data_IF_003145507015
#
_entry.id   IF_003145507015
#
_cell.length_a   1.000
_cell.length_b   1.000
_cell.length_c   1.000
_cell.angle_alpha   90.00
_cell.angle_beta   90.00
_cell.angle_gamma   90.00
#
_symmetry.space_group_name_H-M   'P 1'
#
loop_
_entity.id
_entity.type
_entity.pdbx_description
1 polymer ?
#
# COMPACT_ATOMS: atom_id res chain seq x y z
N UNK A 1 -5.25 12.08 5.68
CA UNK A 1 -3.77 12.05 4.84
C UNK A 1 -3.27 13.49 5.28
N UNK A 2 -2.22 13.27 5.49
CA UNK A 2 -1.08 14.65 5.70
C UNK A 2 -0.27 15.05 4.42
N UNK A 3 0.34 16.55 4.87
CA UNK A 3 1.28 17.31 3.99
C UNK A 3 2.67 16.74 4.34
N UNK A 4 2.63 15.34 4.88
CA UNK A 4 3.97 14.90 5.08
C UNK A 4 4.85 13.83 4.65
N UNK A 5 5.22 13.61 3.11
CA UNK A 5 5.17 12.52 2.77
C UNK A 5 5.68 11.45 3.40
N UNK A 6 6.05 11.04 4.22
CA UNK A 6 7.21 10.01 5.46
C UNK A 6 5.56 9.24 5.97
N UNK A 7 4.83 10.19 6.56
CA UNK A 7 3.52 9.78 7.22
C UNK A 7 2.93 9.18 6.32
N UNK A 8 2.70 9.21 4.60
CA UNK A 8 1.62 8.84 3.85
C UNK A 8 2.33 7.48 3.40
N UNK A 9 3.93 7.54 3.10
CA UNK A 9 4.45 6.30 2.87
C UNK A 9 4.07 5.09 3.90
N UNK A 10 4.54 5.38 5.42
CA UNK A 10 4.41 4.58 6.59
C UNK A 10 3.11 4.13 6.60
N UNK A 11 2.13 4.77 6.78
CA UNK A 11 0.39 4.53 6.75
C UNK A 11 0.51 3.69 5.44
N UNK A 12 0.87 3.76 3.98
CA UNK A 12 0.91 2.93 3.24
C UNK A 12 1.15 1.21 3.71
N UNK A 13 2.66 1.16 4.21
CA UNK A 13 3.11 -0.04 4.94
C UNK A 13 2.69 -0.45 5.95
N UNK A 14 2.18 0.27 6.47
CA UNK A 14 0.97 -0.43 8.07
C UNK A 14 0.21 -0.71 7.11
N UNK A 15 -0.67 -0.55 6.02
CA UNK A 15 -1.89 -1.25 5.58
C UNK A 15 -1.61 -1.92 5.08
N UNK A 16 -0.28 -2.43 4.10
CA UNK A 16 -0.06 -3.69 3.30
C UNK A 16 0.79 -4.74 4.89
N UNK A 17 1.19 -4.23 5.53
CA UNK A 17 1.22 -5.36 6.63
C UNK A 17 0.03 -5.76 7.20
N UNK A 18 -1.01 -4.91 7.39
CA UNK A 18 -2.17 -5.29 8.08
C UNK A 18 -3.12 -6.29 7.50
N UNK A 19 -2.93 -6.01 5.84
CA UNK A 19 -3.56 -6.97 5.16
C UNK A 19 -3.15 -7.78 4.86
N UNK A 20 -1.68 -8.08 4.60
CA UNK A 20 -0.76 -9.43 4.84
C UNK A 20 -1.07 -10.01 6.10
N UNK A 21 -1.16 -9.41 7.12
CA UNK A 21 -1.60 -10.76 8.21
C UNK A 21 -2.88 -11.24 8.13
N UNK A 22 -3.70 -9.93 8.25
CA UNK A 22 -5.36 -10.92 7.80
C UNK A 22 -5.35 -11.97 6.89
N UNK A 23 -5.03 -11.97 5.40
CA UNK A 23 -4.85 -12.89 4.65
C UNK A 23 -4.09 -14.11 4.96
N UNK A 24 -2.82 -13.75 5.59
CA UNK A 24 -2.12 -15.25 6.15
C UNK A 24 -2.91 -15.74 7.65
N UNK A 25 -3.80 -15.22 8.24
CA UNK A 25 -4.34 -15.94 9.46
C UNK A 25 -5.20 -16.58 9.33
N UNK A 26 -6.12 -15.58 8.31
CA UNK A 26 -7.33 -16.44 7.56
C UNK A 26 -7.46 -17.54 6.95
N UNK A 27 -6.40 -17.36 6.04
CA UNK A 27 -6.27 -17.91 4.68
C UNK A 27 -5.32 -19.72 5.52
N UNK A 28 -4.55 -19.69 6.57
CA UNK A 28 -4.02 -20.44 7.29
C UNK A 28 -4.88 -21.74 7.56
N UNK A 29 -6.13 -21.85 7.75
CA UNK A 29 -7.38 -23.46 8.30
C UNK A 29 -7.51 -23.46 6.80
N UNK A 30 -7.16 -23.24 5.78
CA UNK A 30 -7.40 -23.09 4.49
C UNK A 30 -6.11 -24.09 3.38
N UNK A 31 -5.01 -23.96 4.19
CA UNK A 31 -3.61 -24.77 3.27
C UNK A 31 -4.10 -25.91 2.87
N UNK A 32 -4.66 -27.07 2.94
CA UNK A 32 -4.56 -28.11 2.66
C UNK A 32 -6.45 -28.28 2.16
N UNK A 33 -7.38 -27.61 1.55
CA UNK A 33 -8.52 -27.64 1.27
C UNK A 33 -7.98 -27.08 -0.47
N UNK A 34 -8.62 -27.67 -1.50
CA UNK A 34 -8.79 -27.33 -2.53
C UNK A 34 -9.07 -25.61 -2.75
N UNK A 35 -8.91 -25.29 -3.91
CA UNK A 35 -9.51 -23.82 -3.99
C UNK A 35 -10.90 -24.07 -4.27
N UNK A 36 -11.66 -23.20 -3.24
CA UNK A 36 -13.21 -22.82 -4.23
C UNK A 36 -13.15 -21.83 -4.98
N UNK A 37 -14.54 -22.35 -5.73
CA UNK A 37 -15.22 -20.80 -6.50
C UNK A 37 -15.56 -19.56 -6.10
N UNK A 38 -14.96 -18.97 -4.65
CA UNK A 38 -15.13 -17.71 -4.10
C UNK A 38 -13.57 -17.47 -4.05
N UNK A 39 -12.42 -18.57 -4.21
CA UNK A 39 -11.17 -17.93 -3.62
C UNK A 39 -10.40 -16.38 -4.62
N UNK A 40 -11.05 -16.62 -6.01
CA UNK A 40 -10.80 -15.60 -6.80
C UNK A 40 -11.68 -14.51 -6.33
N UNK A 41 -12.88 -14.44 -5.98
CA UNK A 41 -13.54 -13.45 -5.45
C UNK A 41 -12.77 -12.74 -3.93
N UNK A 42 -12.83 -13.49 -4.05
CA UNK A 42 -12.14 -12.79 -2.52
C UNK A 42 -10.41 -12.00 -2.39
N UNK A 43 -10.30 -12.88 -3.42
CA UNK A 43 -8.71 -12.12 -3.98
C UNK A 43 -8.85 -10.41 -4.61
N UNK A 44 -10.39 -10.71 -5.44
CA UNK A 44 -10.35 -9.25 -5.77
C UNK A 44 -11.23 -8.55 -5.30
N UNK A 45 -11.99 -8.74 -4.21
CA UNK A 45 -12.16 -7.50 -2.93
C UNK A 45 -10.82 -7.00 -2.40
N UNK A 46 -10.21 -8.01 -1.88
CA UNK A 46 -9.49 -7.29 -1.61
C UNK A 46 -8.38 -6.94 -1.92
N UNK A 47 -7.80 -6.86 -2.83
CA UNK A 47 -7.20 -6.29 -4.20
C UNK A 47 -7.93 -4.99 -4.45
N UNK A 48 -9.46 -4.99 -4.96
CA UNK A 48 -9.89 -4.18 -5.14
C UNK A 48 -9.91 -2.35 -4.18
N UNK A 49 -10.69 -3.45 -2.72
CA UNK A 49 -10.27 -2.54 -1.49
C UNK A 49 -8.64 -1.90 -1.04
N UNK A 50 -7.59 -2.57 -1.66
CA UNK A 50 -6.10 -2.56 -1.79
C UNK A 50 -6.04 -1.31 -2.36
N UNK A 51 -6.50 -1.17 -3.62
CA UNK A 51 -6.30 -0.03 -4.95
C UNK A 51 -6.82 1.41 -4.58
N UNK A 52 -8.28 1.13 -3.90
CA UNK A 52 -8.95 2.26 -3.29
C UNK A 52 -8.49 2.82 -1.69
N UNK A 53 -8.14 2.44 -1.13
CA UNK A 53 -7.00 2.63 0.53
C UNK A 53 -5.67 2.66 -0.13
N UNK A 54 -4.67 2.71 -1.29
CA UNK A 54 -3.56 2.93 -2.08
C UNK A 54 -3.55 4.46 -2.37
N UNK A 55 -5.18 4.01 -3.38
CA UNK A 55 -5.15 5.64 -4.39
C UNK A 55 -5.56 6.95 -3.43
N UNK A 56 -6.48 6.69 -2.39
CA UNK A 56 -6.42 7.50 -1.11
C UNK A 56 -5.43 8.07 -0.15
N UNK A 57 -4.56 7.50 -0.14
CA UNK A 57 -3.06 7.71 0.62
C UNK A 57 -2.43 8.64 -0.18
N UNK A 58 -1.71 8.28 -1.45
CA UNK A 58 -1.06 8.74 -2.40
C UNK A 58 -1.27 9.90 -3.15
N UNK A 59 -2.96 9.84 -3.44
CA UNK A 59 -3.50 10.91 -4.28
C UNK A 59 -3.98 11.74 -3.58
N UNK A 60 -5.09 11.43 -2.59
CA UNK A 60 -6.19 12.55 -1.47
C UNK A 60 -5.14 13.72 -1.89
N UNK A 61 -4.37 14.08 -1.17
CA UNK A 61 -3.84 15.13 -0.71
C UNK A 61 -3.01 15.74 -1.98
N UNK A 62 -1.99 15.42 -3.02
CA UNK A 62 -1.73 15.90 -4.58
C UNK A 62 -2.66 16.53 -4.94
N UNK A 63 -4.04 15.62 -5.41
CA UNK A 63 -5.21 15.56 -5.84
C UNK A 63 -6.15 17.13 -5.25
N UNK A 64 -6.34 17.31 -4.27
CA UNK A 64 -6.30 18.72 -3.49
C UNK A 64 -5.46 20.05 -3.68
N UNK A 65 -3.98 19.62 -3.88
CA UNK A 65 -2.95 20.31 -4.46
C UNK A 65 -3.14 21.16 -5.62
N UNK A 66 -3.61 19.97 -6.42
CA UNK A 66 -3.68 20.37 -7.81
C UNK A 66 -4.81 20.87 -8.61
N UNK A 67 -6.00 20.53 -7.80
CA UNK A 67 -7.53 21.26 -7.84
C UNK A 67 -7.54 22.77 -7.39
N UNK A 68 -6.68 22.55 -6.51
CA UNK A 68 -6.00 24.73 -5.88
C UNK A 68 -5.54 25.06 -6.60
N UNK A 69 -4.81 24.77 -8.05
CA UNK A 69 -3.93 25.38 -8.97
C UNK A 69 -2.49 25.02 -8.67
N UNK A 70 -2.18 24.22 -7.26
CA UNK A 70 -0.56 24.45 -7.07
C UNK A 70 -0.19 23.31 -7.77
N UNK A 71 0.15 23.12 -9.02
CA UNK A 71 0.72 21.74 -9.44
C UNK A 71 1.95 21.47 -9.05
N UNK A 72 2.42 22.34 -9.18
CA UNK A 72 4.16 21.63 -8.67
C UNK A 72 4.43 21.15 -7.61
N UNK A 73 3.34 22.17 -6.70
CA UNK A 73 3.83 21.65 -4.75
C UNK A 73 3.23 20.01 -5.34
N UNK A 74 1.79 19.80 -5.73
CA UNK A 74 0.80 18.63 -6.03
C UNK A 74 2.15 17.10 -6.56
N UNK A 75 2.70 17.77 -7.42
CA UNK A 75 3.84 16.64 -8.00
C UNK A 75 4.83 16.62 -7.22
N UNK A 76 5.23 17.73 -6.68
CA UNK A 76 6.56 17.49 -5.56
C UNK A 76 6.00 16.39 -4.14
N UNK A 77 4.57 16.81 -4.19
CA UNK A 77 4.13 16.15 -2.45
C UNK A 77 4.15 14.50 -3.18
N UNK A 78 3.55 14.25 -4.28
CA UNK A 78 3.53 12.85 -4.65
C UNK A 78 4.74 12.11 -5.35
N UNK A 79 5.55 12.71 -6.18
CA UNK A 79 6.87 12.07 -6.30
C UNK A 79 8.11 12.27 -4.76
N UNK A 80 7.77 12.99 -4.03
CA UNK A 80 8.37 12.82 -2.24
C UNK A 80 7.41 11.44 -1.81
N UNK A 81 6.29 10.98 -2.04
CA UNK A 81 5.56 10.05 -1.02
C UNK A 81 5.95 9.06 -2.13
N UNK A 82 5.96 8.74 -3.30
CA UNK A 82 6.38 7.74 -4.16
C UNK A 82 7.88 7.45 -3.73
N UNK A 83 8.87 8.42 -4.01
CA UNK A 83 9.98 8.38 -3.83
C UNK A 83 10.45 7.52 -2.10
N UNK A 84 9.40 7.84 -0.88
CA UNK A 84 10.40 7.48 -0.01
C UNK A 84 9.21 6.11 0.30
N UNK A 85 8.38 5.82 -0.10
CA UNK A 85 7.64 4.59 -0.22
C UNK A 85 8.63 3.31 -0.72
N UNK A 86 9.28 3.78 -2.06
CA UNK A 86 10.18 3.23 -2.82
C UNK A 86 11.90 2.64 -1.90
N UNK A 87 11.88 3.51 -1.38
CA UNK A 87 12.94 3.57 -0.32
C UNK A 87 12.46 2.78 0.87
N UNK A 88 11.32 2.93 1.25
CA UNK A 88 11.28 1.18 2.41
C UNK A 88 10.73 -0.05 1.71
N UNK A 89 10.51 0.38 0.53
CA UNK A 89 10.49 -0.62 -0.63
C UNK A 89 12.02 -1.83 -0.55
N UNK A 90 12.59 -0.45 -1.33
CA UNK A 90 14.18 -1.09 -0.94
C UNK A 90 14.74 -1.75 0.03
N UNK A 91 14.62 -0.96 0.85
CA UNK A 91 15.30 -1.52 2.24
C UNK A 91 14.42 -3.04 2.73
N UNK A 92 13.29 -3.39 2.88
CA UNK A 92 12.38 -4.40 2.48
C UNK A 92 13.00 -5.33 2.05
N UNK A 93 12.97 -5.23 0.75
CA UNK A 93 13.95 -6.51 -0.30
C UNK A 93 15.39 -6.31 0.02
N UNK A 94 15.78 -5.48 0.95
CA UNK A 94 17.21 -6.03 0.88
C UNK A 94 17.00 -6.76 2.40
N UNK A 95 16.58 -6.74 2.78
CA UNK A 95 16.08 -6.93 4.05
C UNK A 95 16.25 -8.61 4.00
N UNK A 96 14.75 -8.73 3.13
CA UNK A 96 14.48 -9.89 2.54
C UNK A 96 15.83 -11.17 1.58
N UNK A 97 16.13 -10.44 1.30
CA UNK A 97 17.54 -11.15 0.11
C UNK A 97 19.38 -11.21 0.83
N UNK A 98 19.25 -10.25 2.28
CA UNK A 98 20.54 -11.21 2.97
C UNK A 98 19.72 -11.86 3.99
N UNK A 99 18.58 -12.64 4.10
CA UNK A 99 18.32 -13.43 5.18
C UNK A 99 18.18 -12.84 6.70
N UNK A 100 17.73 -11.40 6.24
CA UNK A 100 17.74 -11.20 7.70
C UNK A 100 15.94 -11.38 8.58
N UNK A 101 14.93 -11.00 7.27
CA UNK A 101 13.89 -11.56 7.49
C UNK A 101 13.19 -12.46 6.16
#
# INVERSE_FOLDING_TARGET
MSKNPVVNALSASVYIILVVSVMTFVTQPLKNKPDTFFAPITILFVLTLSVAVMAFLFFYQPLQLFIGGKKKEAVNLFVKTVGVFAAITVIVLILLFSGLI
#
